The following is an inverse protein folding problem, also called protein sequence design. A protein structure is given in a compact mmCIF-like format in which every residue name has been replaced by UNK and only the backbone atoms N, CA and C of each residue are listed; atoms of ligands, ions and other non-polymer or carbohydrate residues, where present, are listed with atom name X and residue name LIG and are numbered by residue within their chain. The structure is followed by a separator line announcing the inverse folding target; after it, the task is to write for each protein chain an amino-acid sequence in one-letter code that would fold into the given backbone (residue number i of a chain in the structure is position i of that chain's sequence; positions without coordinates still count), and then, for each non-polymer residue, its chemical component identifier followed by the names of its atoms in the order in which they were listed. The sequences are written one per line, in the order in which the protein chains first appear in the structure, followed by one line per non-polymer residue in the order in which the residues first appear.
data_IF_330005335072
#
_entry.id   IF_330005335072
#
_cell.length_a   1.000
_cell.length_b   1.000
_cell.length_c   1.000
_cell.angle_alpha   90.00
_cell.angle_beta   90.00
_cell.angle_gamma   90.00
#
_symmetry.space_group_name_H-M   'P 1'
#
loop_
_entity.id
_entity.type
_entity.pdbx_description
1 polymer ?
#
# COMPACT_ATOMS: atom_id res chain seq x y z
N UNK A 1 -8.44 -29.96 39.03
CA UNK A 1 -6.88 -29.77 39.44
C UNK A 1 -6.80 -29.58 41.26
N UNK A 2 -7.96 -28.32 40.95
CA UNK A 2 -8.31 -27.74 42.86
C UNK A 2 -9.24 -29.00 43.86
N UNK A 3 -9.77 -29.63 43.43
CA UNK A 3 -10.33 -30.64 44.21
C UNK A 3 -9.69 -31.62 44.74
N UNK A 4 -8.44 -32.05 43.58
CA UNK A 4 -7.64 -33.17 44.20
C UNK A 4 -6.47 -32.18 45.07
N UNK A 5 -6.30 -31.09 45.27
CA UNK A 5 -5.04 -30.39 46.22
C UNK A 5 -5.79 -30.26 47.35
N UNK A 6 -7.56 -29.83 47.83
CA UNK A 6 -7.92 -29.62 48.88
C UNK A 6 -8.36 -31.06 49.60
N UNK A 7 -8.81 -32.01 48.82
CA UNK A 7 -8.54 -33.49 49.41
C UNK A 7 -6.62 -33.91 49.97
N UNK A 8 -5.87 -33.87 49.03
CA UNK A 8 -4.44 -34.43 49.50
C UNK A 8 -3.73 -33.10 50.78
N UNK A 9 -4.32 -31.62 51.26
CA UNK A 9 -3.83 -31.04 51.81
C UNK A 9 -4.84 -31.57 53.19
N UNK A 10 -6.12 -31.75 53.23
CA UNK A 10 -6.98 -32.57 54.01
C UNK A 10 -5.93 -33.89 55.23
N UNK A 11 -5.77 -34.64 54.09
CA UNK A 11 -5.30 -35.81 54.64
C UNK A 11 -3.61 -35.60 55.11
N UNK A 12 -3.08 -34.87 54.64
CA UNK A 12 -1.43 -34.38 55.35
C UNK A 12 -2.03 -33.82 56.63
N UNK A 13 -2.93 -33.03 56.83
CA UNK A 13 -3.18 -31.73 57.99
C UNK A 13 -3.54 -32.96 59.48
N UNK A 14 -4.07 -33.93 59.16
CA UNK A 14 -4.71 -34.94 59.71
C UNK A 14 -3.26 -35.83 60.36
N UNK A 15 -2.61 -36.12 59.30
CA UNK A 15 -0.95 -37.11 59.90
C UNK A 15 -0.13 -36.19 60.05
N UNK A 16 -0.24 -35.07 60.15
CA UNK A 16 1.12 -34.10 60.57
C UNK A 16 0.82 -33.61 62.26
N UNK A 17 2.23 -33.92 62.29
CA UNK A 17 2.00 -33.85 64.00
C UNK A 17 1.96 -31.93 64.78
N UNK A 18 1.07 -31.85 65.74
CA UNK A 18 0.28 -30.64 66.20
C UNK A 18 1.45 -29.66 66.05
N UNK A 19 2.56 -29.34 66.12
CA UNK A 19 3.87 -28.78 66.06
C UNK A 19 4.17 -27.88 64.61
N UNK A 20 3.48 -29.12 63.52
CA UNK A 20 4.06 -28.47 62.56
C UNK A 20 2.12 -28.18 61.69
N UNK A 21 1.45 -28.51 62.17
CA UNK A 21 -0.37 -28.22 61.70
C UNK A 21 -0.12 -26.53 61.40
N UNK A 22 0.59 -25.84 61.87
CA UNK A 22 0.19 -24.70 61.59
C UNK A 22 1.38 -23.81 60.28
N UNK A 23 2.78 -24.56 60.62
CA UNK A 23 3.17 -24.10 58.95
C UNK A 23 2.76 -24.87 58.07
N UNK A 24 2.00 -25.73 57.93
CA UNK A 24 1.47 -26.40 56.75
C UNK A 24 0.66 -25.90 56.42
N UNK A 25 -1.12 -25.01 56.70
CA UNK A 25 -1.95 -24.04 56.83
C UNK A 25 -1.63 -23.05 56.18
N UNK A 26 -0.10 -22.61 56.50
CA UNK A 26 0.23 -21.23 56.00
C UNK A 26 0.65 -21.34 54.71
N UNK A 27 1.50 -22.30 54.80
CA UNK A 27 1.88 -22.94 53.20
C UNK A 27 0.95 -23.56 52.17
N UNK A 28 -0.15 -24.03 52.59
CA UNK A 28 -1.02 -24.39 51.72
C UNK A 28 -1.95 -23.32 51.21
N UNK A 29 -2.26 -22.19 51.95
CA UNK A 29 -2.79 -20.91 51.87
C UNK A 29 -1.51 -20.36 51.25
N UNK A 30 -0.47 -20.34 51.50
CA UNK A 30 0.23 -19.27 50.38
C UNK A 30 0.26 -19.99 49.32
N UNK A 31 0.50 -21.62 48.78
CA UNK A 31 0.04 -22.09 47.27
C UNK A 31 -1.47 -21.73 46.81
N UNK A 32 -2.44 -21.51 47.17
CA UNK A 32 -3.28 -21.67 46.81
C UNK A 32 -3.84 -19.38 46.34
N UNK A 33 -3.08 -18.81 47.13
CA UNK A 33 -2.78 -17.54 46.69
C UNK A 33 -1.76 -17.49 45.30
N UNK A 34 -0.93 -18.10 45.52
CA UNK A 34 0.06 -18.15 44.02
C UNK A 34 -0.86 -18.74 42.80
N UNK A 35 -1.55 -19.70 42.91
CA UNK A 35 -2.43 -20.50 41.95
C UNK A 35 -3.27 -19.50 41.71
N UNK A 36 -3.92 -18.87 42.50
CA UNK A 36 -5.45 -17.72 42.35
C UNK A 36 -4.76 -16.32 41.26
N UNK A 37 -3.53 -16.24 41.54
CA UNK A 37 -2.98 -14.96 41.17
C UNK A 37 -2.43 -15.70 39.48
N UNK A 38 -1.93 -17.12 39.83
CA UNK A 38 -1.61 -17.61 38.59
C UNK A 38 -2.58 -17.57 37.12
N UNK A 39 -3.96 -17.99 38.02
CA UNK A 39 -5.03 -18.28 36.95
C UNK A 39 -5.54 -16.57 36.71
N UNK A 40 -5.70 -15.86 37.42
CA UNK A 40 -5.92 -14.45 37.23
C UNK A 40 -4.64 -13.57 35.93
N UNK A 41 -3.75 -14.28 36.11
CA UNK A 41 -2.37 -13.63 35.08
C UNK A 41 -2.67 -14.39 34.24
N UNK A 42 -3.05 -15.42 33.93
CA UNK A 42 -3.21 -16.81 32.72
C UNK A 42 -5.01 -15.72 31.98
N UNK A 43 -5.58 -15.82 32.94
CA UNK A 43 -6.58 -15.13 32.19
C UNK A 43 -6.59 -13.79 31.67
N UNK A 44 -5.86 -12.84 32.21
CA UNK A 44 -5.65 -11.29 31.84
C UNK A 44 -4.72 -11.51 30.58
N UNK A 45 -3.82 -12.81 30.17
CA UNK A 45 -2.84 -12.95 29.01
C UNK A 45 -4.42 -13.88 28.02
N UNK A 46 -4.85 -14.60 28.55
CA UNK A 46 -6.19 -15.03 27.27
C UNK A 46 -6.70 -13.89 27.17
N UNK A 47 -7.28 -12.98 27.99
CA UNK A 47 -7.75 -11.52 27.42
C UNK A 47 -7.54 -10.75 26.45
N UNK A 48 -5.74 -10.49 26.50
CA UNK A 48 -4.90 -9.70 25.92
C UNK A 48 -4.50 -9.94 24.25
N UNK A 49 -4.63 -11.88 24.33
CA UNK A 49 -3.85 -12.45 23.05
C UNK A 49 -4.69 -12.04 21.96
N UNK A 50 -5.98 -11.80 21.56
CA UNK A 50 -6.79 -11.85 20.34
C UNK A 50 -6.93 -10.66 19.69
N UNK A 51 -6.74 -9.47 20.52
CA UNK A 51 -6.58 -8.30 19.72
C UNK A 51 -5.34 -7.55 19.86
N UNK A 52 -4.74 -8.27 20.25
CA UNK A 52 -2.81 -8.07 19.38
C UNK A 52 -2.75 -8.62 18.62
N UNK A 53 -2.71 -10.05 18.53
CA UNK A 53 -3.01 -10.81 17.19
C UNK A 53 -3.32 -10.61 16.00
N UNK A 54 -4.97 -9.98 16.08
CA UNK A 54 -5.81 -9.69 14.95
C UNK A 54 -4.68 -7.91 14.38
N UNK A 55 -4.24 -7.06 15.34
CA UNK A 55 -3.84 -5.92 14.89
C UNK A 55 -2.21 -6.26 14.52
N UNK A 56 -1.43 -7.35 14.76
CA UNK A 56 -0.27 -7.19 14.51
C UNK A 56 -0.07 -7.74 12.90
N UNK A 57 -1.60 -9.14 12.74
CA UNK A 57 -2.06 -9.32 11.26
C UNK A 57 -2.06 -8.33 10.24
N UNK A 58 -3.11 -6.80 10.60
CA UNK A 58 -3.41 -6.07 10.07
C UNK A 58 -1.92 -5.27 9.72
N UNK A 59 -1.00 -5.24 10.77
CA UNK A 59 0.00 -4.39 10.77
C UNK A 59 1.25 -5.04 9.66
N UNK A 60 0.75 -6.52 9.38
CA UNK A 60 1.84 -7.49 8.76
C UNK A 60 1.62 -7.51 7.51
N UNK A 61 0.34 -7.04 6.77
CA UNK A 61 -0.77 -7.08 5.69
C UNK A 61 -0.54 -5.66 5.29
N UNK A 62 -0.50 -4.69 6.58
CA UNK A 62 -0.22 -3.81 5.75
C UNK A 62 1.21 -2.96 5.45
N UNK A 63 2.10 -3.47 6.15
CA UNK A 63 4.13 -4.12 5.54
C UNK A 63 4.07 -4.50 4.28
N UNK A 64 3.25 -5.60 4.23
CA UNK A 64 3.36 -6.82 3.03
C UNK A 64 2.84 -5.80 1.77
N UNK A 65 1.62 -4.98 1.94
CA UNK A 65 1.25 -4.14 0.79
C UNK A 65 1.82 -2.86 0.32
N UNK A 66 2.20 -2.25 1.20
CA UNK A 66 3.50 -1.32 1.00
C UNK A 66 4.83 -1.23 0.35
N UNK A 67 5.26 -2.95 0.95
CA UNK A 67 6.60 -3.44 0.44
C UNK A 67 6.43 -3.62 -1.33
N UNK A 68 5.68 -4.51 -1.58
CA UNK A 68 5.20 -4.54 -2.51
C UNK A 68 4.60 -3.49 -3.69
N UNK A 69 4.16 -2.54 -2.89
CA UNK A 69 3.76 -1.73 -3.86
C UNK A 69 5.21 -0.41 -3.93
N UNK A 70 6.13 -0.29 -2.99
CA UNK A 70 7.03 0.20 -3.46
C UNK A 70 8.26 -0.29 -4.09
N UNK A 71 7.82 -1.34 -4.35
CA UNK A 71 9.15 -2.69 -5.28
C UNK A 71 8.86 -2.12 -6.96
N UNK A 72 7.41 -2.03 -7.09
CA UNK A 72 6.57 -2.07 -8.47
C UNK A 72 6.71 -0.63 -8.91
N UNK A 73 6.42 0.00 -7.83
CA UNK A 73 6.18 2.11 -8.00
C UNK A 73 7.30 2.64 -9.32
N UNK A 74 8.26 2.20 -9.14
CA UNK A 74 9.83 3.07 -10.26
C UNK A 74 9.14 2.26 -11.40
N UNK A 75 9.10 0.94 -11.46
CA UNK A 75 8.73 0.37 -13.21
C UNK A 75 7.62 1.49 -13.45
N UNK A 76 6.87 1.75 -12.87
CA UNK A 76 5.02 2.25 -13.41
C UNK A 76 6.45 3.86 -13.40
N UNK A 77 6.73 4.49 -13.14
CA UNK A 77 7.34 5.82 -13.39
C UNK A 77 8.23 5.42 -14.81
N UNK A 78 9.24 4.56 -15.44
CA UNK A 78 9.72 4.35 -15.65
C UNK A 78 8.89 4.14 -17.34
N UNK A 79 7.42 3.59 -16.27
CA UNK A 79 6.73 3.37 -18.07
C UNK A 79 6.07 4.41 -18.28
N UNK A 80 5.94 5.37 -17.46
CA UNK A 80 5.10 6.77 -17.72
C UNK A 80 6.06 7.84 -18.21
N UNK A 81 7.53 7.25 -18.38
CA UNK A 81 8.44 7.80 -19.11
C UNK A 81 8.33 7.65 -20.27
N UNK A 82 8.29 6.21 -21.22
CA UNK A 82 8.15 6.14 -22.05
C UNK A 82 7.09 6.36 -22.93
N UNK A 83 5.60 6.19 -22.11
CA UNK A 83 4.16 7.18 -22.50
C UNK A 83 4.75 8.45 -23.06
N UNK A 84 5.49 8.92 -22.03
CA UNK A 84 5.56 10.56 -22.05
C UNK A 84 6.16 10.98 -23.46
N UNK A 85 6.81 10.32 -23.47
CA UNK A 85 8.23 10.47 -25.26
C UNK A 85 7.18 10.09 -26.26
N UNK A 86 6.20 8.95 -26.34
CA UNK A 86 4.73 9.22 -27.13
C UNK A 86 4.14 10.54 -27.04
N UNK A 87 3.83 10.76 -25.89
CA UNK A 87 2.91 11.77 -25.50
C UNK A 87 3.02 13.20 -26.42
N UNK A 88 4.27 13.38 -26.64
CA UNK A 88 4.84 14.84 -27.44
C UNK A 88 4.33 14.96 -28.50
N UNK A 89 4.69 13.88 -29.44
CA UNK A 89 4.49 13.40 -30.54
C UNK A 89 2.93 13.76 -31.37
N UNK A 90 2.11 13.17 -30.08
CA UNK A 90 0.79 13.74 -30.55
C UNK A 90 -0.05 14.85 -30.62
N UNK A 91 -0.56 15.41 -32.02
CA UNK A 91 -1.01 16.77 -32.26
C UNK A 91 -2.01 16.99 -31.81
N UNK A 92 -2.85 16.44 -30.44
CA UNK A 92 -3.76 16.59 -29.93
C UNK A 92 -2.86 17.15 -28.86
N UNK A 93 -1.58 16.81 -28.34
CA UNK A 93 -1.20 17.16 -27.20
C UNK A 93 -0.50 18.57 -27.21
N UNK A 94 0.33 18.60 -28.49
CA UNK A 94 0.95 19.68 -28.99
C UNK A 94 0.12 20.90 -29.04
N UNK A 95 -1.42 21.19 -29.72
CA UNK A 95 -2.34 21.84 -29.69
C UNK A 95 -2.94 22.31 -28.45
N UNK A 96 -3.08 21.29 -27.43
CA UNK A 96 -3.44 21.79 -26.09
C UNK A 96 -2.42 22.36 -25.21
N UNK A 97 -0.91 22.04 -25.75
CA UNK A 97 0.18 22.62 -25.26
C UNK A 97 0.27 24.13 -25.22
N UNK A 98 0.30 24.52 -26.40
CA UNK A 98 0.38 25.77 -26.93
C UNK A 98 -0.92 26.65 -26.58
N UNK A 99 -2.34 26.16 -26.48
CA UNK A 99 -3.37 27.01 -25.88
C UNK A 99 -3.40 26.60 -24.09
N UNK A 100 -2.00 26.04 -23.86
CA UNK A 100 -2.40 26.48 -21.79
C UNK A 100 -0.72 27.73 -22.27
N UNK A 101 0.16 27.74 -23.45
CA UNK A 101 1.68 28.86 -22.98
C UNK A 101 2.55 27.74 -22.95
N UNK A 102 2.92 26.61 -23.01
CA UNK A 102 3.50 25.18 -22.93
C UNK A 102 4.50 25.57 -24.14
N UNK A 103 5.41 26.32 -24.33
CA UNK A 103 6.50 25.90 -25.21
C UNK A 103 7.00 24.73 -25.59
N UNK A 104 7.07 23.88 -24.33
CA UNK A 104 8.22 22.91 -24.45
C UNK A 104 7.45 21.66 -23.93
N UNK A 105 8.15 20.71 -24.04
CA UNK A 105 7.51 18.82 -23.35
C UNK A 105 8.16 19.12 -22.05
N UNK A 106 7.14 19.54 -21.11
CA UNK A 106 7.03 19.39 -19.28
C UNK A 106 7.43 17.85 -18.71
N UNK A 107 7.82 17.50 -18.29
CA UNK A 107 8.40 16.38 -17.95
C UNK A 107 7.09 15.54 -17.98
N UNK A 108 7.35 13.88 -17.44
CA UNK A 108 5.58 13.04 -17.25
C UNK A 108 5.32 13.36 -16.04
N UNK A 109 6.19 14.12 -14.82
CA UNK A 109 5.75 14.41 -13.61
C UNK A 109 4.74 15.74 -13.67
N UNK A 110 5.12 16.99 -14.59
CA UNK A 110 4.33 17.73 -14.68
C UNK A 110 3.31 17.67 -15.77
N UNK A 111 3.14 16.91 -16.39
CA UNK A 111 1.67 16.40 -17.54
C UNK A 111 0.80 16.04 -16.74
N UNK A 112 1.46 15.02 -15.55
CA UNK A 112 0.02 14.28 -14.87
C UNK A 112 -0.01 15.19 -13.60
N UNK A 113 0.80 16.23 -13.07
CA UNK A 113 0.21 17.07 -12.38
C UNK A 113 -0.75 18.28 -12.85
N UNK A 114 -0.39 17.89 -14.06
CA UNK A 114 -1.82 19.03 -14.61
C UNK A 114 -2.84 18.28 -15.29
N UNK A 115 -2.77 16.82 -14.99
CA UNK A 115 -3.87 16.27 -15.42
C UNK A 115 -4.67 15.75 -14.30
N UNK A 116 -4.15 15.86 -12.80
CA UNK A 116 -4.42 15.63 -11.39
C UNK A 116 -4.65 16.95 -11.32
N UNK A 117 -4.90 17.99 -11.54
CA UNK A 117 -5.16 19.20 -11.35
C UNK A 117 -6.85 20.02 -11.94
N UNK A 118 -6.81 18.57 -12.64
CA UNK A 118 -8.44 18.88 -13.07
C UNK A 118 -9.27 18.22 -12.38
N UNK A 119 -9.17 17.18 -11.40
CA UNK A 119 -9.96 16.69 -10.54
C UNK A 119 -10.06 17.29 -9.24
N UNK A 120 -9.28 18.51 -9.27
CA UNK A 120 -9.62 19.51 -7.90
C UNK A 120 -10.84 20.84 -8.43
N UNK A 121 -11.70 20.65 -7.71
CA UNK A 121 -12.77 21.57 -8.29
C UNK A 121 -11.99 22.79 -7.69
N UNK A 122 -12.36 23.91 -8.45
CA UNK A 122 -11.51 25.39 -7.98
C UNK A 122 -12.60 25.48 -6.69
N UNK A 123 -12.30 26.17 -5.63
CA UNK A 123 -12.71 26.27 -4.68
C UNK A 123 -13.57 27.40 -4.69
N UNK A 124 -15.25 27.68 -4.46
CA UNK A 124 -15.65 28.52 -4.87
C UNK A 124 -16.02 29.58 -3.63
N UNK A 125 -15.17 30.83 -4.21
CA UNK A 125 -13.85 31.46 -3.03
C UNK A 125 -13.87 32.96 -3.38
N UNK A 126 -14.49 33.23 -4.82
CA UNK A 126 -14.33 34.90 -5.57
C UNK A 126 -15.46 35.07 -6.04
N UNK A 127 -16.40 35.64 -5.25
CA UNK A 127 -17.32 36.74 -6.02
C UNK A 127 -16.41 37.77 -6.55
N UNK A 128 -17.23 37.74 -7.76
CA UNK A 128 -16.43 38.33 -8.96
C UNK A 128 -15.53 38.08 -9.61
N UNK A 129 -15.57 36.66 -10.36
CA UNK A 129 -15.14 36.15 -11.29
C UNK A 129 -15.25 37.15 -12.53
N UNK A 130 -14.34 38.06 -13.33
CA UNK A 130 -15.21 39.22 -14.83
C UNK A 130 -15.56 37.88 -15.58
N UNK A 131 -16.20 38.18 -16.45
CA UNK A 131 -16.43 36.93 -17.63
C UNK A 131 -15.29 36.85 -18.72
N UNK A 132 -14.57 37.63 -18.71
CA UNK A 132 -13.15 37.00 -19.19
C UNK A 132 -12.57 36.12 -18.64
N UNK A 133 -12.28 35.86 -17.20
CA UNK A 133 -11.98 35.02 -16.06
C UNK A 133 -12.47 33.91 -16.07
N UNK A 134 -14.01 33.66 -16.51
CA UNK A 134 -14.56 32.47 -16.49
C UNK A 134 -14.36 31.94 -17.92
N UNK A 135 -14.44 32.72 -18.90
CA UNK A 135 -14.26 32.35 -20.22
C UNK A 135 -12.68 31.57 -20.64
N UNK A 136 -11.70 32.11 -19.52
CA UNK A 136 -10.19 31.76 -19.76
C UNK A 136 -10.40 30.47 -18.90
N UNK A 137 -10.79 30.33 -17.75
CA UNK A 137 -10.92 28.89 -17.04
C UNK A 137 -11.89 28.28 -17.67
N UNK A 138 -12.58 28.09 -18.48
CA UNK A 138 -13.42 27.16 -19.58
C UNK A 138 -12.41 26.94 -20.51
N UNK A 139 -11.81 27.69 -21.24
CA UNK A 139 -10.28 27.04 -22.15
C UNK A 139 -9.59 26.76 -21.35
N UNK A 140 -8.91 26.83 -20.50
CA UNK A 140 -7.96 26.39 -19.66
C UNK A 140 -8.47 24.61 -19.52
N UNK A 141 -9.46 24.65 -19.03
CA UNK A 141 -10.12 23.60 -18.45
C UNK A 141 -10.11 22.62 -19.56
N UNK A 142 -10.92 22.76 -20.81
CA UNK A 142 -10.86 22.23 -22.09
C UNK A 142 -9.33 21.71 -22.47
N UNK A 143 -8.29 22.47 -22.99
CA UNK A 143 -7.26 22.27 -23.36
C UNK A 143 -6.66 21.46 -22.02
N UNK A 144 -7.08 21.46 -20.74
CA UNK A 144 -6.62 20.49 -19.83
C UNK A 144 -7.04 18.83 -20.32
N UNK A 145 -8.20 18.61 -20.40
CA UNK A 145 -8.88 17.57 -20.65
C UNK A 145 -8.30 17.24 -22.39
N UNK A 146 -7.86 18.19 -23.02
CA UNK A 146 -7.22 17.26 -24.21
C UNK A 146 -5.98 16.43 -24.03
N UNK A 147 -5.20 17.37 -22.82
CA UNK A 147 -3.73 16.74 -22.42
C UNK A 147 -4.32 15.62 -21.94
N UNK A 148 -4.88 15.35 -20.88
CA UNK A 148 -5.55 13.82 -20.26
C UNK A 148 -5.79 13.10 -20.91
N UNK A 149 -6.11 13.31 -22.63
CA UNK A 149 -7.07 12.64 -23.44
C UNK A 149 -5.82 12.14 -24.32
N UNK A 150 -4.87 12.67 -24.67
CA UNK A 150 -3.79 12.67 -25.49
C UNK A 150 -2.65 11.33 -24.70
N UNK A 151 -2.90 11.82 -22.76
CA UNK A 151 -1.82 10.82 -22.06
C UNK A 151 -2.35 9.76 -22.31
N UNK A 152 -3.86 9.16 -22.28
CA UNK A 152 -4.30 8.26 -22.41
C UNK A 152 -4.01 7.33 -24.08
N UNK A 153 -4.17 8.09 -24.84
CA UNK A 153 -4.18 7.87 -26.41
C UNK A 153 -2.44 7.12 -26.03
N UNK A 154 -1.48 8.07 -25.46
CA UNK A 154 -0.35 7.32 -25.25
C UNK A 154 0.16 6.23 -24.83
N UNK A 155 -0.90 6.00 -23.87
CA UNK A 155 -0.77 4.95 -22.82
C UNK A 155 -1.31 3.37 -23.48
N UNK A 156 -2.50 3.52 -24.91
CA UNK A 156 -3.16 3.14 -25.56
C UNK A 156 -2.09 2.35 -26.59
N UNK A 157 -1.09 3.60 -27.32
CA UNK A 157 0.08 3.06 -28.34
C UNK A 157 1.16 2.84 -27.69
N UNK A 158 1.31 2.85 -26.25
CA UNK A 158 2.19 1.85 -25.44
C UNK A 158 1.97 0.53 -25.07
N UNK A 159 0.60 -0.09 -25.02
CA UNK A 159 0.32 -1.35 -25.29
C UNK A 159 -0.27 -1.63 -24.16
N UNK A 160 -0.96 -0.47 -23.11
CA UNK A 160 -1.29 -0.72 -21.96
C UNK A 160 -2.95 -0.14 -22.62
N UNK A 161 -4.06 -0.53 -21.95
CA UNK A 161 -5.16 -0.17 -21.73
C UNK A 161 -5.22 1.08 -21.01
N UNK A 162 -6.44 2.57 -20.77
CA UNK A 162 -6.53 3.30 -19.86
C UNK A 162 -7.35 2.45 -18.22
N UNK A 163 -7.98 1.00 -18.54
CA UNK A 163 -8.31 0.82 -17.57
C UNK A 163 -6.86 -0.57 -16.44
N UNK A 164 -5.85 -1.03 -17.49
CA UNK A 164 -4.87 -1.59 -16.90
C UNK A 164 -3.36 -0.36 -16.61
N UNK A 165 -3.75 0.94 -17.07
CA UNK A 165 -2.73 1.82 -16.67
C UNK A 165 -3.47 2.45 -15.19
N UNK A 166 -4.88 2.46 -15.51
CA UNK A 166 -5.21 3.11 -14.03
C UNK A 166 -4.98 1.91 -12.65
N UNK A 167 -4.95 0.71 -13.20
CA UNK A 167 -4.74 -0.38 -12.51
C UNK A 167 -3.64 -0.50 -11.82
N UNK A 168 -2.30 -0.39 -12.48
CA UNK A 168 -0.85 -0.10 -12.12
C UNK A 168 -0.60 1.03 -11.60
N UNK A 169 -0.93 2.56 -11.86
CA UNK A 169 -1.28 3.45 -11.12
C UNK A 169 -1.53 3.52 -9.66
N UNK A 170 -1.81 2.31 -8.99
CA UNK A 170 -2.48 2.22 -7.68
C UNK A 170 -0.74 2.04 -6.61
N UNK A 171 0.30 1.19 -7.74
CA UNK A 171 1.27 1.41 -6.74
C UNK A 171 2.31 2.73 -6.29
N UNK A 172 1.64 3.44 -7.12
CA UNK A 172 2.15 5.12 -6.39
C UNK A 172 1.88 5.80 -5.57
N UNK A 173 1.21 4.80 -4.19
CA UNK A 173 0.43 5.53 -3.33
C UNK A 173 1.99 5.83 -2.66
N UNK A 174 1.10 5.90 -1.29
CA UNK A 174 1.96 5.90 0.08
C UNK A 174 2.91 4.51 0.27
N UNK A 175 4.40 4.87 -0.30
CA UNK A 175 5.22 3.77 -0.11
C UNK A 175 5.95 4.39 0.46
N UNK A 176 7.00 3.20 1.24
CA UNK A 176 7.90 3.61 2.10
C UNK A 176 9.46 3.72 1.33
N UNK A 177 10.08 4.70 1.46
CA UNK A 177 11.33 5.48 0.46
C UNK A 177 12.52 4.30 0.84
N UNK A 178 11.74 3.11 1.80
CA UNK A 178 13.40 2.40 2.30
C UNK A 178 13.21 1.48 1.37
N UNK A 179 12.24 0.92 0.49
CA UNK A 179 11.75 -0.48 -0.22
C UNK A 179 11.79 -0.16 -1.90
N UNK A 180 12.25 0.75 -2.31
CA UNK A 180 12.50 0.55 -3.42
C UNK A 180 13.28 -0.54 -4.19
N UNK A 181 13.09 -0.29 -5.57
CA UNK A 181 13.54 -1.35 -6.54
C UNK A 181 15.03 -1.30 -6.03
N UNK A 182 15.94 -2.51 -5.90
CA UNK A 182 17.41 -2.78 -6.17
C UNK A 182 17.95 -2.22 -7.34
N UNK A 183 19.42 -1.58 -6.70
CA UNK A 183 19.36 -1.08 -8.47
C UNK A 183 20.27 -1.72 -9.37
N UNK A 184 20.17 -2.76 -9.14
CA UNK A 184 20.30 -4.43 -10.56
C UNK A 184 18.54 -4.93 -10.78
N UNK A 185 17.55 -4.42 -10.12
CA UNK A 185 16.20 -5.25 -10.42
C UNK A 185 15.80 -4.58 -11.92
N UNK A 186 16.32 -5.38 -12.89
CA UNK A 186 15.48 -4.95 -14.51
C UNK A 186 14.51 -5.21 -14.06
N UNK A 187 13.19 -4.58 -15.39
CA UNK A 187 12.06 -5.58 -15.28
C UNK A 187 12.10 -6.39 -15.87
N UNK A 188 12.80 -7.33 -16.47
CA UNK A 188 12.80 -9.15 -16.82
C UNK A 188 12.70 -9.86 -15.50
N UNK A 189 14.28 -9.04 -14.64
CA UNK A 189 14.21 -9.63 -13.05
C UNK A 189 13.12 -9.61 -12.16
N UNK A 190 12.16 -8.24 -12.56
CA UNK A 190 11.22 -8.23 -12.21
C UNK A 190 9.74 -8.90 -12.26
N UNK A 191 10.18 -9.36 -13.47
CA UNK A 191 8.62 -10.09 -13.89
C UNK A 191 8.98 -11.90 -13.20
N UNK A 192 10.67 -12.38 -13.35
CA UNK A 192 10.79 -13.78 -12.75
C UNK A 192 10.48 -13.43 -11.24
N UNK A 193 10.92 -12.58 -10.55
CA UNK A 193 10.44 -12.23 -9.18
C UNK A 193 8.87 -12.61 -8.72
N UNK A 194 8.06 -11.70 -9.49
CA UNK A 194 6.80 -11.72 -9.45
C UNK A 194 6.12 -13.23 -9.81
N UNK A 195 6.31 -14.00 -10.65
CA UNK A 195 6.08 -15.83 -11.07
C UNK A 195 6.54 -16.46 -10.00
N UNK A 196 7.70 -16.12 -9.13
CA UNK A 196 8.37 -16.59 -7.95
C UNK A 196 7.77 -16.46 -6.91
N UNK A 197 7.11 -14.87 -6.40
CA UNK A 197 6.48 -14.59 -4.82
C UNK A 197 5.38 -14.74 -4.76
N UNK A 198 4.49 -14.49 -6.56
CA UNK A 198 3.47 -14.27 -6.43
C UNK A 198 2.58 -12.40 -6.25
N UNK A 199 1.45 -12.83 -6.33
CA UNK A 199 1.08 -11.54 -6.49
C UNK A 199 0.00 -11.33 -5.06
N UNK A 200 0.20 -10.73 -3.73
CA UNK A 200 -0.48 -10.42 -2.89
C UNK A 200 -2.00 -10.09 -3.24
N UNK A 201 -3.15 -10.64 -2.11
CA UNK A 201 -4.45 -10.94 -2.52
C UNK A 201 -5.07 -9.37 -2.95
N UNK A 202 -4.64 -8.44 -2.29
CA UNK A 202 -5.26 -7.24 -2.52
C UNK A 202 -4.91 -6.57 -3.97
N UNK A 203 -3.94 -7.18 -4.39
CA UNK A 203 -3.26 -6.61 -5.61
C UNK A 203 -3.48 -7.59 -6.80
N UNK A 204 -4.52 -8.88 -6.55
CA UNK A 204 -4.65 -10.00 -7.52
C UNK A 204 -5.31 -9.28 -9.02
N UNK A 205 -6.22 -8.15 -8.58
CA UNK A 205 -7.08 -7.38 -9.59
C UNK A 205 -6.05 -6.33 -10.69
N UNK A 206 -4.75 -6.25 -9.90
CA UNK A 206 -3.17 -5.30 -11.02
C UNK A 206 -2.64 -6.50 -11.21
N UNK A 207 -2.80 -7.55 -11.23
CA UNK A 207 -1.62 -8.91 -11.55
C UNK A 207 -1.00 -8.61 -12.84
N UNK A 208 -2.53 -9.43 -14.10
CA UNK A 208 -2.30 -9.07 -15.71
C UNK A 208 -1.55 -7.95 -16.08
N UNK A 209 -2.19 -6.34 -15.36
CA UNK A 209 -1.74 -5.28 -15.99
C UNK A 209 0.16 -4.83 -15.56
N UNK A 210 0.21 -5.17 -13.95
CA UNK A 210 1.37 -5.18 -13.93
C UNK A 210 2.71 -6.25 -14.41
N UNK A 211 2.49 -7.48 -15.21
CA UNK A 211 2.94 -8.29 -15.66
C UNK A 211 3.22 -7.26 -17.02
N UNK A 212 1.97 -7.43 -17.56
CA UNK A 212 2.09 -6.78 -19.16
C UNK A 212 2.78 -5.12 -18.88
N UNK A 213 3.22 -4.48 -18.37
CA UNK A 213 4.00 -3.32 -18.52
C UNK A 213 5.40 -3.60 -18.31
N UNK A 214 5.48 -4.96 -16.83
CA UNK A 214 6.71 -5.20 -17.15
C UNK A 214 7.71 -6.10 -18.06
N UNK A 215 6.53 -6.61 -18.92
CA UNK A 215 6.98 -7.02 -20.42
C UNK A 215 6.92 -6.08 -21.20
N UNK A 216 6.22 -5.03 -21.48
CA UNK A 216 6.43 -3.78 -22.02
C UNK A 216 8.28 -3.16 -21.90
N UNK A 217 8.63 -2.72 -20.58
CA UNK A 217 9.51 -2.73 -20.38
C UNK A 217 11.07 -3.35 -20.59
N UNK A 218 10.67 -4.62 -20.63
CA UNK A 218 11.71 -5.38 -20.71
C UNK A 218 11.89 -5.62 -22.15
N UNK A 219 11.01 -5.18 -23.25
CA UNK A 219 11.23 -5.43 -24.72
C UNK A 219 11.86 -3.97 -24.75
N UNK A 220 11.45 -2.85 -24.43
CA UNK A 220 12.03 -1.28 -24.64
C UNK A 220 13.84 -1.30 -24.39
N UNK A 221 13.69 -2.40 -23.20
CA UNK A 221 15.40 -2.10 -22.63
C UNK A 221 15.96 -3.34 -23.58
N UNK A 222 15.42 -4.03 -23.73
CA UNK A 222 15.60 -4.89 -24.90
C UNK A 222 16.38 -4.52 -26.62
N UNK A 223 15.61 -3.68 -26.90
CA UNK A 223 15.44 -2.75 -28.13
C UNK A 223 16.34 -1.95 -28.58
N UNK A 224 17.18 -1.49 -27.08
CA UNK A 224 18.27 0.22 -26.92
C UNK A 224 19.17 -0.30 -27.14
N UNK A 225 19.54 -1.57 -27.64
CA UNK A 225 21.41 -1.80 -27.60
C UNK A 225 21.77 -2.18 -29.01
#
# INVERSE_FOLDING_TARGET
MVKKQGEAAQVALEECPVSFQQPLADLTSACERVATAGESSFKLLEQWDPKYGEKLEELLLEKERRDFAAQYREFVEDFEVLVFDRVRDLAKYQEAAAALGMHQPRSAKDVLHLIHTLRCPEKPGSAAASQRAVERAAKERAAKEQVKEAWYEAVELEGLTRAEYESVCRFKGSTNRAFHRGEDTSPAIALKLLAKNGVPLHYASSKEALVKMLELLARTAAGAC
#
